data_IF_770656396427
#
_entry.id   IF_770656396427
#
_cell.length_a   1.000
_cell.length_b   1.000
_cell.length_c   1.000
_cell.angle_alpha   90.00
_cell.angle_beta   90.00
_cell.angle_gamma   90.00
#
_symmetry.space_group_name_H-M   'P 1'
#
loop_
_entity.id
_entity.type
_entity.pdbx_description
1 polymer ?
#
# COMPACT_ATOMS: atom_id res chain seq x y z
N UNK A 1 -11.97 -11.36 23.48
CA UNK A 1 -11.09 -11.84 22.89
C UNK A 1 -11.46 -12.86 21.92
N UNK A 2 -11.36 -13.36 20.62
CA UNK A 2 -11.59 -14.24 20.03
C UNK A 2 -10.62 -15.51 20.25
N UNK A 3 -11.42 -16.49 20.36
CA UNK A 3 -10.66 -17.84 20.87
C UNK A 3 -10.11 -18.46 18.96
N UNK A 4 -9.01 -18.68 19.09
CA UNK A 4 -8.23 -19.64 17.95
C UNK A 4 -7.93 -18.59 17.05
N UNK A 5 -7.66 -18.65 15.92
CA UNK A 5 -7.28 -18.42 14.38
C UNK A 5 -8.42 -17.96 14.07
N UNK A 6 -8.89 -17.06 12.45
CA UNK A 6 -9.52 -17.24 11.89
C UNK A 6 -10.15 -17.71 10.39
N UNK A 7 -10.83 -18.30 10.75
CA UNK A 7 -11.11 -18.95 9.67
C UNK A 7 -10.69 -18.79 8.01
N UNK A 8 -9.90 -19.85 7.45
CA UNK A 8 -8.86 -19.51 6.27
C UNK A 8 -7.88 -18.94 6.49
N UNK A 9 -7.66 -18.42 7.51
CA UNK A 9 -6.25 -17.55 7.65
C UNK A 9 -5.25 -18.76 7.63
N UNK A 10 -3.93 -18.60 7.06
CA UNK A 10 -2.72 -19.54 7.72
C UNK A 10 -1.92 -18.91 8.44
N UNK A 11 -0.69 -19.99 9.37
CA UNK A 11 -0.43 -19.89 10.32
C UNK A 11 1.40 -19.96 9.83
N UNK A 12 2.17 -18.75 10.08
CA UNK A 12 3.23 -18.87 10.00
C UNK A 12 3.74 -19.64 10.70
N UNK A 13 4.94 -20.61 10.34
CA UNK A 13 5.70 -21.82 11.03
C UNK A 13 6.78 -21.26 11.03
N UNK A 14 7.43 -20.36 10.94
CA UNK A 14 8.86 -19.44 11.39
C UNK A 14 9.64 -19.24 10.35
N UNK A 15 11.38 -19.26 10.52
CA UNK A 15 12.41 -19.56 9.74
C UNK A 15 11.51 -18.56 8.51
N UNK A 16 11.24 -17.86 8.17
CA UNK A 16 11.14 -16.92 7.08
C UNK A 16 10.12 -18.26 5.89
N UNK A 17 9.60 -19.03 6.44
CA UNK A 17 8.58 -20.00 5.75
C UNK A 17 7.59 -19.14 4.99
N UNK A 18 7.00 -19.84 3.83
CA UNK A 18 6.02 -19.38 3.15
C UNK A 18 4.98 -19.16 3.93
N UNK A 19 4.27 -18.78 3.83
CA UNK A 19 3.12 -18.12 4.51
C UNK A 19 2.13 -17.74 3.34
N UNK A 20 0.84 -18.33 2.91
CA UNK A 20 -0.17 -17.81 1.81
C UNK A 20 -1.47 -17.32 2.48
N UNK A 21 -1.23 -16.53 3.61
CA UNK A 21 -2.51 -16.04 4.16
C UNK A 21 -3.25 -15.11 2.99
N UNK A 22 -4.64 -15.70 2.54
CA UNK A 22 -5.12 -15.17 1.86
C UNK A 22 -5.76 -13.92 2.43
N UNK A 23 -5.87 -13.85 3.65
CA UNK A 23 -6.91 -12.74 4.44
C UNK A 23 -6.01 -11.72 4.72
N UNK A 24 -4.85 -11.70 4.07
CA UNK A 24 -3.93 -10.71 4.34
C UNK A 24 -3.84 -9.74 2.87
N UNK A 25 -4.40 -8.66 2.09
CA UNK A 25 -4.68 -8.32 1.26
C UNK A 25 -4.86 -6.36 1.00
N UNK A 26 -3.84 -6.08 0.32
CA UNK A 26 -4.31 -4.62 -0.14
C UNK A 26 -6.04 -4.26 0.06
N UNK A 27 -5.94 -3.11 0.51
CA UNK A 27 -5.23 -1.91 1.63
C UNK A 27 -5.35 -2.72 2.62
N UNK A 28 -4.59 -2.40 3.54
CA UNK A 28 -4.25 -2.62 5.05
C UNK A 28 -4.77 -1.73 5.80
N UNK A 29 -4.92 -1.47 6.53
CA UNK A 29 -5.47 -0.88 7.63
C UNK A 29 -5.26 -1.23 9.13
N UNK A 30 -4.76 -0.53 10.21
CA UNK A 30 -3.93 -0.92 11.61
C UNK A 30 -4.93 -1.03 12.42
N UNK A 31 -5.07 -2.08 12.83
CA UNK A 31 -5.81 -2.78 13.85
C UNK A 31 -5.71 -2.71 15.48
N UNK A 32 -4.39 -3.12 15.76
CA UNK A 32 -3.96 -2.02 17.00
C UNK A 32 -2.25 -1.64 16.79
N UNK A 33 -1.90 -1.10 17.80
CA UNK A 33 -0.46 -0.72 18.12
C UNK A 33 -0.20 -1.08 19.44
N UNK A 34 0.72 -1.34 19.92
CA UNK A 34 1.32 -1.37 21.03
C UNK A 34 2.64 -1.21 21.47
N UNK A 35 3.42 -0.74 22.26
CA UNK A 35 4.58 -0.52 23.06
C UNK A 35 5.19 -1.75 23.50
N UNK A 36 3.83 -2.76 24.28
CA UNK A 36 4.33 -3.95 25.08
C UNK A 36 5.65 -4.61 24.52
N UNK A 37 5.18 -5.14 22.78
CA UNK A 37 6.20 -5.49 22.49
C UNK A 37 7.35 -4.99 22.22
N UNK A 38 8.07 -3.99 22.76
CA UNK A 38 9.28 -3.40 22.61
C UNK A 38 10.04 -3.69 23.55
N UNK A 39 9.59 -4.92 24.30
CA UNK A 39 10.20 -5.55 25.54
C UNK A 39 10.80 -6.94 25.01
N UNK A 40 10.48 -7.48 23.53
CA UNK A 40 11.17 -8.64 23.29
C UNK A 40 12.07 -8.09 22.74
N UNK A 41 13.15 -7.26 23.04
CA UNK A 41 14.15 -7.52 22.74
C UNK A 41 15.31 -8.47 22.34
N UNK A 42 15.65 -9.09 20.80
CA UNK A 42 16.80 -10.03 21.11
C UNK A 42 16.36 -11.12 20.62
N UNK A 43 15.16 -11.11 20.17
CA UNK A 43 14.25 -12.45 20.08
C UNK A 43 14.41 -12.98 19.18
N UNK A 44 14.60 -14.83 18.97
CA UNK A 44 14.37 -15.43 17.60
C UNK A 44 12.72 -14.78 16.84
N UNK A 45 12.51 -14.94 15.80
CA UNK A 45 11.14 -14.58 15.07
C UNK A 45 10.33 -15.81 15.76
N UNK A 46 9.02 -14.94 15.88
CA UNK A 46 8.04 -15.62 16.93
C UNK A 46 7.51 -16.63 16.09
N UNK A 47 6.52 -17.69 16.61
CA UNK A 47 5.67 -18.39 16.14
C UNK A 47 4.65 -18.15 16.62
N UNK A 48 3.61 -18.42 15.30
CA UNK A 48 2.09 -18.13 15.50
C UNK A 48 1.58 -19.51 15.51
N UNK A 49 0.60 -19.48 16.63
CA UNK A 49 -0.39 -20.75 16.63
C UNK A 49 -1.56 -20.50 17.33
N UNK A 50 -2.81 -21.13 16.23
CA UNK A 50 -3.88 -20.59 16.51
C UNK A 50 -4.53 -19.36 17.02
N UNK A 51 -3.60 -17.92 16.50
CA UNK A 51 -4.16 -16.66 16.89
C UNK A 51 -3.22 -16.26 17.99
N UNK A 52 -2.18 -17.17 18.56
CA UNK A 52 -1.19 -16.76 19.53
C UNK A 52 0.09 -16.09 18.82
N UNK A 53 0.43 -15.35 19.23
CA UNK A 53 2.12 -15.25 19.08
C UNK A 53 3.13 -15.24 20.25
N UNK A 54 3.66 -16.43 20.11
CA UNK A 54 4.94 -16.84 20.60
C UNK A 54 6.34 -16.36 20.88
N UNK A 55 6.33 -15.54 21.81
CA UNK A 55 8.00 -14.99 21.65
C UNK A 55 8.70 -15.40 22.77
N UNK A 56 10.00 -15.32 22.42
CA UNK A 56 10.89 -16.36 23.31
C UNK A 56 12.10 -15.02 23.10
N UNK A 57 11.80 -13.82 24.04
CA UNK A 57 13.10 -12.86 24.36
C UNK A 57 14.27 -13.89 24.80
N UNK A 58 15.36 -12.89 24.76
CA UNK A 58 16.63 -13.49 24.85
C UNK A 58 17.02 -12.56 26.54
N UNK A 59 17.65 -13.90 26.82
CA UNK A 59 17.69 -13.55 28.51
C UNK A 59 19.34 -11.97 28.34
N UNK A 60 19.27 -10.99 27.83
CA UNK A 60 20.67 -10.33 27.51
C UNK A 60 21.20 -9.60 28.85
N UNK A 61 20.42 -10.51 29.96
CA UNK A 61 21.10 -10.09 31.77
C UNK A 61 21.87 -10.37 32.48
N UNK A 62 21.28 -12.08 31.77
CA UNK A 62 21.75 -13.17 32.32
C UNK A 62 23.43 -13.70 31.92
N UNK A 63 23.75 -12.78 30.63
CA UNK A 63 24.88 -12.47 30.40
C UNK A 63 25.48 -11.37 30.11
N UNK A 64 27.19 -11.79 30.39
CA UNK A 64 28.38 -10.62 30.12
C UNK A 64 29.07 -10.57 28.73
N UNK A 65 27.51 -11.18 27.84
CA UNK A 65 28.13 -10.83 26.38
C UNK A 65 28.36 -9.90 25.84
N UNK A 66 29.81 -10.31 25.53
CA UNK A 66 30.94 -9.06 24.32
C UNK A 66 30.31 -8.87 22.90
N UNK A 67 29.40 -9.84 22.49
CA UNK A 67 28.66 -9.74 21.17
C UNK A 67 27.46 -9.68 21.47
N UNK A 68 26.91 -8.80 20.31
CA UNK A 68 25.66 -8.47 20.24
C UNK A 68 24.76 -9.27 19.36
N UNK A 69 25.69 -10.01 18.60
CA UNK A 69 25.23 -11.02 17.67
C UNK A 69 25.24 -12.59 18.03
N UNK A 70 25.71 -12.91 18.79
CA UNK A 70 25.76 -14.33 19.64
C UNK A 70 24.25 -14.63 19.77
N UNK A 71 24.41 -16.28 19.11
CA UNK A 71 23.29 -16.89 19.03
C UNK A 71 22.93 -17.76 20.63
N UNK A 72 24.44 -17.62 21.40
CA UNK A 72 24.15 -18.79 22.53
C UNK A 72 23.59 -17.77 23.81
N UNK A 73 22.66 -16.79 23.74
CA UNK A 73 21.97 -16.49 24.61
C UNK A 73 21.24 -17.02 25.18
N UNK A 74 20.77 -17.62 26.20
CA UNK A 74 19.57 -18.16 26.96
C UNK A 74 18.24 -17.18 26.61
N UNK A 75 17.12 -18.11 26.40
CA UNK A 75 16.32 -17.63 26.29
C UNK A 75 15.25 -17.48 27.64
N UNK A 76 14.37 -16.39 27.57
CA UNK A 76 13.44 -16.19 28.87
C UNK A 76 12.49 -16.72 28.47
N UNK A 77 11.35 -17.25 29.52
CA UNK A 77 10.50 -17.89 29.50
C UNK A 77 9.58 -17.17 27.91
N UNK A 78 8.68 -18.05 27.56
CA UNK A 78 7.75 -17.73 26.11
C UNK A 78 6.99 -16.66 26.86
N UNK A 79 6.48 -15.80 26.28
CA UNK A 79 5.87 -14.28 25.97
C UNK A 79 4.53 -14.74 24.98
N UNK A 80 3.76 -15.00 25.67
CA UNK A 80 1.96 -15.28 24.73
C UNK A 80 1.10 -14.12 24.80
N UNK A 81 1.18 -13.64 23.19
CA UNK A 81 0.20 -12.66 23.19
C UNK A 81 -1.12 -12.77 22.21
N UNK A 82 -2.19 -12.66 22.45
CA UNK A 82 -3.20 -12.47 21.26
C UNK A 82 -2.72 -11.93 20.00
N UNK A 83 -2.92 -12.02 18.96
CA UNK A 83 -2.53 -11.01 17.36
C UNK A 83 -3.38 -10.54 17.24
N UNK A 84 -4.80 -10.64 17.78
CA UNK A 84 -6.28 -9.54 17.04
C UNK A 84 -6.32 -8.72 18.37
N UNK A 85 -5.26 -8.74 18.95
CA UNK A 85 -5.63 -7.44 20.53
C UNK A 85 -4.34 -6.62 20.74
N UNK A 86 -3.06 -7.06 20.28
CA UNK A 86 -1.83 -7.04 21.09
C UNK A 86 -1.64 -7.40 22.19
N UNK A 87 -2.55 -8.31 23.03
CA UNK A 87 -2.66 -7.89 24.78
C UNK A 87 -1.75 -9.16 25.16
N UNK A 88 -0.85 -9.02 25.55
CA UNK A 88 -0.17 -10.43 26.41
C UNK A 88 -0.78 -10.92 27.48
N UNK A 89 -0.43 -12.19 27.07
CA UNK A 89 -1.77 -12.85 27.92
C UNK A 89 -1.46 -13.17 29.07
N UNK A 90 -2.23 -13.10 30.65
CA UNK A 90 -2.20 -13.54 32.26
C UNK A 90 -1.60 -14.77 32.60
N UNK A 91 -1.05 -15.03 33.12
CA UNK A 91 -0.72 -16.68 33.31
C UNK A 91 -1.58 -17.52 33.76
N UNK A 92 -3.25 -17.60 34.30
CA UNK A 92 -3.66 -18.11 34.70
C UNK A 92 -4.80 -18.26 33.14
N UNK A 93 -4.50 -17.31 31.90
CA UNK A 93 -4.80 -17.89 30.61
C UNK A 93 -4.03 -18.87 29.56
N UNK A 94 -2.75 -18.69 30.17
CA UNK A 94 -1.70 -19.47 29.47
C UNK A 94 -1.82 -20.45 29.65
N UNK A 95 -2.25 -21.05 31.38
CA UNK A 95 -2.49 -22.09 31.68
C UNK A 95 -3.40 -22.99 31.29
N UNK A 96 -4.85 -22.29 30.64
CA UNK A 96 -6.03 -23.05 30.29
C UNK A 96 -5.54 -23.20 28.51
N UNK A 97 -4.59 -22.73 27.95
CA UNK A 97 -3.83 -22.97 26.71
C UNK A 97 -2.96 -23.76 26.56
N UNK A 98 -2.28 -24.10 27.23
CA UNK A 98 -1.14 -25.45 27.20
C UNK A 98 -2.02 -26.92 27.08
N UNK A 99 -3.18 -27.01 28.13
CA UNK A 99 -4.03 -28.10 27.66
C UNK A 99 -4.59 -28.15 26.68
N UNK A 100 -4.77 -26.83 25.63
CA UNK A 100 -5.30 -27.14 24.22
C UNK A 100 -4.42 -27.13 23.21
N UNK A 101 -3.16 -26.65 23.15
CA UNK A 101 -2.20 -26.68 22.39
C UNK A 101 -0.79 -26.72 23.23
N UNK A 102 -0.41 -27.82 23.53
CA UNK A 102 0.42 -29.02 24.13
C UNK A 102 2.06 -28.17 23.83
N UNK A 103 2.45 -27.72 22.71
CA UNK A 103 4.20 -27.15 22.31
C UNK A 103 3.50 -25.52 22.77
N UNK A 104 2.80 -25.27 23.06
CA UNK A 104 2.48 -23.41 23.25
C UNK A 104 3.48 -22.76 24.61
N UNK A 105 4.42 -21.91 25.03
CA UNK A 105 4.93 -21.94 25.54
C UNK A 105 5.82 -22.91 26.56
N UNK A 106 6.62 -23.70 25.69
CA UNK A 106 7.85 -24.74 25.81
C UNK A 106 9.21 -23.85 26.32
N UNK A 107 9.43 -24.48 27.41
CA UNK A 107 10.61 -23.36 27.75
C UNK A 107 12.13 -23.60 26.96
N UNK A 108 11.83 -24.73 26.23
CA UNK A 108 12.89 -25.21 25.25
C UNK A 108 13.52 -23.99 24.12
N UNK A 109 14.57 -23.94 24.20
CA UNK A 109 15.13 -22.86 23.41
C UNK A 109 14.96 -23.27 21.60
N UNK A 110 14.60 -22.16 21.52
CA UNK A 110 14.05 -21.99 19.54
C UNK A 110 15.71 -21.85 19.35
N UNK A 111 15.93 -22.80 17.88
CA UNK A 111 17.07 -22.49 17.62
C UNK A 111 17.51 -21.13 16.62
N UNK A 112 18.28 -20.12 16.58
CA UNK A 112 18.39 -18.87 16.27
C UNK A 112 17.88 -18.99 14.53
N UNK A 113 17.32 -17.89 14.22
CA UNK A 113 16.86 -17.71 12.85
C UNK A 113 17.72 -16.98 12.28
N UNK A 114 19.35 -16.95 12.75
CA UNK A 114 20.29 -16.38 12.28
C UNK A 114 21.07 -17.81 11.35
N UNK A 115 20.92 -18.78 11.93
CA UNK A 115 21.11 -20.05 11.45
C UNK A 115 20.06 -21.39 10.70
N UNK A 116 18.92 -20.56 10.26
CA UNK A 116 18.06 -21.33 9.57
C UNK A 116 18.21 -21.36 8.14
N UNK A 117 17.90 -22.09 7.36
CA UNK A 117 18.03 -21.44 5.76
C UNK A 117 17.41 -20.78 5.39
N UNK A 118 16.45 -19.67 6.16
CA UNK A 118 15.92 -18.04 5.89
C UNK A 118 16.68 -17.95 4.18
N UNK A 119 17.60 -17.73 3.82
CA UNK A 119 18.00 -17.72 2.55
C UNK A 119 17.77 -18.06 1.30
N UNK A 120 16.62 -18.88 1.48
CA UNK A 120 16.12 -19.23 0.66
C UNK A 120 15.10 -18.60 0.30
N UNK A 121 14.69 -17.70 1.39
CA UNK A 121 12.91 -16.83 1.23
C UNK A 121 13.82 -15.51 1.05
N UNK A 122 15.08 -15.16 2.36
CA UNK A 122 15.09 -13.92 1.92
C UNK A 122 15.80 -13.39 0.58
N UNK A 123 16.03 -12.26 0.36
CA UNK A 123 16.40 -11.51 -1.25
C UNK A 123 17.26 -10.18 -0.55
N UNK A 124 18.83 -10.35 -1.25
CA UNK A 124 19.63 -9.09 -0.90
C UNK A 124 18.87 -8.00 -1.76
N UNK A 125 19.44 -6.94 -1.07
CA UNK A 125 19.11 -5.52 -2.07
C UNK A 125 20.64 -5.13 -3.05
N UNK A 126 19.69 -4.34 -3.60
CA UNK A 126 18.73 -4.52 -4.83
C UNK A 126 18.00 -5.40 -5.43
N UNK A 127 17.37 -5.71 -4.93
CA UNK A 127 16.32 -7.29 -5.21
C UNK A 127 15.35 -6.85 -6.24
N UNK A 128 15.20 -7.25 -7.33
CA UNK A 128 13.55 -7.30 -7.52
C UNK A 128 12.87 -8.10 -6.86
N UNK A 129 11.99 -8.05 -6.95
CA UNK A 129 10.89 -8.86 -6.45
C UNK A 129 10.66 -10.39 -6.68
N UNK A 130 10.54 -11.69 -6.73
CA UNK A 130 10.63 -12.75 -7.49
C UNK A 130 9.34 -12.96 -8.36
N UNK A 131 9.82 -12.63 -9.49
CA UNK A 131 8.80 -13.10 -11.06
C UNK A 131 8.89 -12.20 -11.30
N UNK A 132 7.75 -11.78 -12.40
CA UNK A 132 7.29 -10.85 -13.32
C UNK A 132 5.83 -10.45 -12.93
N UNK A 133 5.47 -8.82 -13.34
CA UNK A 133 4.20 -8.53 -13.64
C UNK A 133 3.99 -8.71 -15.00
N UNK A 134 2.30 -8.38 -15.17
CA UNK A 134 2.02 -7.52 -16.36
C UNK A 134 2.31 -5.83 -15.96
N UNK A 135 2.73 -5.03 -16.64
CA UNK A 135 2.71 -3.29 -16.23
C UNK A 135 1.55 -2.87 -17.14
N UNK A 136 0.42 -2.39 -15.95
CA UNK A 136 -0.98 -2.02 -15.74
C UNK A 136 -0.82 -0.76 -17.00
N UNK A 137 -0.03 -0.19 -17.15
CA UNK A 137 0.06 0.63 -18.42
C UNK A 137 0.17 0.38 -19.92
N UNK A 138 1.28 -0.06 -19.89
CA UNK A 138 1.89 -1.19 -21.23
C UNK A 138 1.37 -2.29 -21.71
N UNK A 139 0.82 -3.06 -20.79
CA UNK A 139 0.40 -4.50 -20.99
C UNK A 139 1.32 -5.69 -21.58
N UNK A 140 2.80 -4.82 -20.88
CA UNK A 140 4.32 -5.50 -20.88
C UNK A 140 4.34 -6.38 -19.96
N UNK A 141 4.93 -7.65 -20.10
CA UNK A 141 5.77 -8.40 -19.01
C UNK A 141 7.16 -8.15 -18.55
N UNK A 142 6.88 -7.19 -17.51
CA UNK A 142 8.33 -6.85 -16.64
C UNK A 142 8.34 -7.22 -15.40
N UNK A 143 9.52 -7.57 -15.02
CA UNK A 143 10.28 -7.74 -13.56
C UNK A 143 9.19 -7.09 -12.36
N UNK A 144 9.22 -7.59 -11.55
CA UNK A 144 8.65 -6.89 -10.28
C UNK A 144 9.29 -6.22 -9.53
N UNK A 145 9.57 -4.74 -9.36
CA UNK A 145 10.46 -3.63 -8.71
C UNK A 145 9.96 -3.55 -7.57
N UNK A 146 10.71 -3.43 -6.37
CA UNK A 146 10.61 -2.97 -5.13
C UNK A 146 11.48 -2.22 -4.48
N UNK A 147 11.00 -0.55 -5.28
CA UNK A 147 11.79 0.54 -4.57
C UNK A 147 12.44 0.32 -3.42
N UNK A 148 13.44 0.32 -3.11
CA UNK A 148 14.41 0.28 -1.76
C UNK A 148 15.49 1.33 -1.16
N UNK A 149 14.61 2.44 -0.27
CA UNK A 149 15.32 3.18 -0.28
C UNK A 149 16.49 3.20 1.47
N UNK A 150 16.42 2.45 2.24
CA UNK A 150 17.38 2.09 3.19
C UNK A 150 17.17 1.00 3.88
N UNK A 151 17.99 -0.33 4.30
CA UNK A 151 17.91 -1.38 5.27
C UNK A 151 19.03 -1.99 5.25
N UNK A 152 19.27 -3.08 6.39
CA UNK A 152 20.43 -4.00 6.09
C UNK A 152 20.10 -4.75 5.50
N UNK A 153 18.73 -5.56 5.40
CA UNK A 153 18.46 -6.95 5.17
C UNK A 153 17.96 -6.74 3.96
N UNK A 154 17.72 -8.43 3.36
CA UNK A 154 16.60 -8.56 2.36
C UNK A 154 15.28 -8.59 2.57
N UNK A 155 14.53 -8.77 1.29
CA UNK A 155 13.37 -9.17 1.69
C UNK A 155 12.71 -10.27 1.70
N UNK A 156 11.73 -10.69 2.55
CA UNK A 156 11.21 -11.95 2.35
C UNK A 156 10.03 -12.06 1.48
N UNK A 157 9.74 -13.59 0.66
CA UNK A 157 8.88 -14.00 0.36
C UNK A 157 7.76 -15.16 0.63
N UNK A 158 6.64 -14.29 1.33
CA UNK A 158 5.48 -15.23 1.81
C UNK A 158 5.05 -16.14 0.71
N UNK A 159 5.04 -15.75 -0.50
CA UNK A 159 4.28 -16.45 -1.56
C UNK A 159 3.18 -14.98 -2.36
N UNK A 160 2.34 -15.14 -0.94
CA UNK A 160 1.18 -13.89 -1.69
C UNK A 160 2.06 -12.78 -1.96
N UNK A 161 2.27 -12.23 -0.53
CA UNK A 161 3.46 -11.35 -0.22
C UNK A 161 4.61 -11.23 -0.34
N UNK A 162 5.34 -10.11 -0.71
CA UNK A 162 6.89 -9.53 -0.31
C UNK A 162 6.26 -8.42 0.71
N UNK A 163 7.69 -8.37 1.50
CA UNK A 163 7.60 -7.65 2.45
C UNK A 163 9.19 -7.47 2.79
N UNK A 164 9.34 -6.28 2.75
CA UNK A 164 10.64 -5.59 3.16
C UNK A 164 11.05 -4.55 3.72
N UNK A 165 12.14 -4.02 4.52
CA UNK A 165 12.81 -3.04 5.25
C UNK A 165 13.20 -1.97 4.59
N UNK A 166 12.57 -1.26 4.08
CA UNK A 166 12.94 -0.24 3.17
C UNK A 166 12.66 1.02 3.29
N UNK A 167 13.53 1.25 4.05
CA UNK A 167 13.77 2.94 5.22
C UNK A 167 12.63 2.94 6.36
N UNK A 168 11.34 2.31 5.94
CA UNK A 168 10.33 1.80 7.09
C UNK A 168 9.88 0.50 6.88
N UNK A 169 8.71 -0.04 7.57
CA UNK A 169 8.47 -1.74 7.04
C UNK A 169 7.70 -1.22 5.54
N UNK A 170 7.60 -2.37 4.55
CA UNK A 170 6.79 -2.28 3.35
C UNK A 170 6.16 -3.69 3.36
N UNK A 171 5.33 -3.53 2.06
CA UNK A 171 5.21 -5.04 1.68
C UNK A 171 4.57 -4.19 0.35
N UNK A 172 4.44 -5.50 -1.09
CA UNK A 172 3.74 -5.92 -2.35
C UNK A 172 2.82 -7.01 -1.98
N UNK A 173 1.76 -6.43 -2.11
CA UNK A 173 0.90 -7.75 -2.55
C UNK A 173 1.10 -8.22 -3.85
N UNK A 174 1.06 -9.54 -3.83
CA UNK A 174 1.44 -10.18 -5.62
C UNK A 174 0.67 -10.60 -6.00
N UNK A 175 -0.39 -10.69 -5.22
CA UNK A 175 -1.79 -11.19 -4.98
C UNK A 175 -2.61 -10.43 -6.43
N UNK A 176 -2.75 -9.02 -6.02
CA UNK A 176 -3.24 -7.56 -6.49
C UNK A 176 -2.32 -7.32 -7.31
N UNK A 177 -1.03 -7.37 -7.28
CA UNK A 177 -0.13 -6.77 -7.96
C UNK A 177 -0.24 -5.00 -7.24
N UNK A 178 -0.09 -4.41 -6.28
CA UNK A 178 -0.61 -4.00 -5.45
C UNK A 178 0.47 -2.34 -5.82
N UNK A 179 1.79 -2.38 -5.88
CA UNK A 179 2.86 -1.77 -5.57
C UNK A 179 3.42 -1.86 -4.44
N UNK A 180 4.20 -1.01 -4.06
CA UNK A 180 5.35 -1.05 -2.67
C UNK A 180 4.78 -0.17 -1.82
N UNK A 181 3.18 -0.84 -0.73
CA UNK A 181 3.31 -0.16 0.66
C UNK A 181 4.29 0.01 1.58
N UNK A 182 4.54 1.58 1.81
CA UNK A 182 5.28 2.03 3.03
C UNK A 182 4.63 1.73 3.75
N UNK A 183 4.53 1.29 5.23
CA UNK A 183 3.97 1.40 6.57
C UNK A 183 5.13 2.42 7.49
N UNK A 184 4.57 3.53 7.34
CA UNK A 184 5.46 4.79 7.99
C UNK A 184 5.35 4.38 9.76
N UNK A 185 6.57 4.21 10.10
CA UNK A 185 6.54 4.58 11.75
C UNK A 185 7.11 3.18 12.78
N UNK A 186 6.71 2.00 12.42
CA UNK A 186 6.99 1.11 13.07
C UNK A 186 8.66 0.48 12.44
N UNK A 187 8.93 -0.38 13.41
CA UNK A 187 10.62 -1.13 13.05
C UNK A 187 10.08 -1.99 13.33
N UNK A 188 10.66 -3.05 11.86
CA UNK A 188 9.98 -4.47 11.74
C UNK A 188 11.44 -5.21 12.15
N UNK A 189 12.74 -4.27 13.03
CA UNK A 189 13.40 -5.34 13.00
C UNK A 189 14.68 -5.18 12.19
N UNK A 190 16.29 -5.85 11.99
CA UNK A 190 17.02 -5.96 11.02
C UNK A 190 16.64 -7.08 10.33
N UNK A 191 15.83 -8.28 10.59
CA UNK A 191 16.26 -9.25 10.39
C UNK A 191 13.99 -9.35 9.43
N UNK A 192 13.66 -8.04 9.03
CA UNK A 192 12.30 -8.27 8.23
C UNK A 192 11.37 -8.86 9.10
N UNK A 193 10.86 -8.90 10.33
CA UNK A 193 9.77 -9.17 11.13
C UNK A 193 8.51 -8.35 10.51
N UNK A 194 7.75 -8.76 9.20
CA UNK A 194 6.82 -7.92 8.96
C UNK A 194 5.97 -9.44 8.02
N UNK A 195 5.03 -10.34 8.96
CA UNK A 195 4.76 -11.39 9.05
C UNK A 195 3.27 -11.53 8.57
N UNK A 196 2.74 -12.06 7.19
CA UNK A 196 1.48 -12.58 7.41
C UNK A 196 1.43 -13.59 8.22
N UNK A 197 0.21 -13.80 8.95
CA UNK A 197 -0.05 -14.80 9.87
C UNK A 197 -1.41 -14.52 10.29
N UNK A 198 -2.24 -15.53 10.89
CA UNK A 198 -3.54 -15.26 11.34
C UNK A 198 -4.30 -14.72 10.80
N UNK A 199 -4.56 -14.17 9.11
CA UNK A 199 -5.33 -13.34 8.73
C UNK A 199 -5.24 -11.51 9.21
N UNK A 200 -3.72 -11.66 9.38
CA UNK A 200 -3.17 -10.45 9.81
C UNK A 200 -1.52 -10.18 8.68
N UNK A 201 -1.33 -8.88 8.50
CA UNK A 201 0.09 -8.44 8.69
C UNK A 201 0.28 -8.46 10.04
N UNK A 202 1.56 -8.88 10.70
CA UNK A 202 1.84 -8.69 12.17
C UNK A 202 3.24 -7.80 11.92
N UNK A 203 3.60 -6.95 12.37
CA UNK A 203 4.66 -6.23 12.49
C UNK A 203 5.17 -6.08 13.85
N UNK A 204 5.89 -7.06 14.54
CA UNK A 204 6.52 -7.32 16.24
C UNK A 204 7.63 -6.60 16.30
N UNK A 205 8.16 -5.56 16.98
CA UNK A 205 9.60 -5.42 17.25
C UNK A 205 10.21 -6.19 18.10
N UNK A 206 11.27 -7.07 17.33
CA UNK A 206 11.95 -7.99 17.66
C UNK A 206 13.52 -7.41 18.31
N UNK A 207 13.40 -6.16 17.94
CA UNK A 207 15.42 -5.66 17.38
C UNK A 207 15.58 -4.89 18.28
N UNK A 208 16.48 -4.58 19.67
CA UNK A 208 17.12 -3.79 20.21
C UNK A 208 18.76 -3.63 19.68
N UNK A 209 18.73 -2.64 20.16
CA UNK A 209 20.70 -2.38 20.00
C UNK A 209 21.01 -1.80 18.38
N UNK A 210 20.03 -1.55 17.35
CA UNK A 210 20.63 -0.62 16.28
C UNK A 210 20.30 0.48 16.46
N UNK A 211 20.99 1.62 16.19
CA UNK A 211 21.03 2.91 16.22
C UNK A 211 19.86 3.62 14.30
N UNK A 212 19.24 2.54 13.93
CA UNK A 212 19.07 3.24 12.78
C UNK A 212 17.65 4.32 12.86
N UNK A 213 17.69 5.01 11.92
CA UNK A 213 16.80 6.01 12.31
C UNK A 213 15.70 5.30 12.32
N UNK A 214 14.84 5.10 12.76
CA UNK A 214 13.65 4.28 13.17
C UNK A 214 12.61 5.00 13.67
N UNK A 215 11.59 5.68 13.75
CA UNK A 215 10.84 6.58 14.59
C UNK A 215 10.28 5.85 16.18
N UNK A 216 9.76 4.81 15.85
CA UNK A 216 8.92 4.06 16.61
C UNK A 216 9.13 2.42 17.16
N UNK A 217 9.91 2.08 18.21
CA UNK A 217 9.75 0.71 19.00
C UNK A 217 8.64 0.44 19.12
N UNK A 218 7.83 -0.02 18.63
CA UNK A 218 6.38 -0.63 18.31
C UNK A 218 5.98 -1.67 17.82
N UNK A 219 5.23 -2.33 17.86
CA UNK A 219 4.19 -3.39 17.30
C UNK A 219 3.07 -3.25 17.10
N UNK A 220 2.58 -4.01 15.62
CA UNK A 220 1.36 -3.59 15.36
C UNK A 220 0.73 -5.25 14.93
N UNK A 221 -0.32 -4.74 13.78
CA UNK A 221 -1.00 -5.55 13.20
C UNK A 221 -2.09 -5.05 12.39
N UNK A 222 -2.08 -5.61 11.28
CA UNK A 222 -2.86 -4.97 9.97
C UNK A 222 -3.57 -5.65 9.53
N UNK A 223 -4.74 -5.46 9.71
CA UNK A 223 -6.10 -5.78 8.54
C UNK A 223 -6.49 -5.50 7.61
N UNK A 224 -6.55 -6.45 6.24
CA UNK A 224 -7.33 -6.49 5.37
C UNK A 224 -8.41 -5.11 5.36
N UNK A 225 -8.80 -4.07 4.65
CA UNK A 225 -9.43 -2.97 4.70
C UNK A 225 -10.42 -3.36 3.25
N UNK A 226 -12.05 -3.01 2.93
CA UNK A 226 -12.40 -2.45 1.68
C UNK A 226 -11.69 -1.69 1.04
N UNK A 227 -11.68 -1.73 -0.25
CA UNK A 227 -10.84 -1.11 -1.68
C UNK A 227 -11.09 0.80 -1.62
N UNK A 228 -12.23 0.85 -0.56
CA UNK A 228 -12.39 2.49 -0.32
C UNK A 228 -11.63 2.80 0.57
N UNK A 229 -11.02 2.22 1.31
CA UNK A 229 -9.68 2.73 2.62
C UNK A 229 -8.81 3.29 1.72
N UNK A 230 -8.40 4.58 1.85
CA UNK A 230 -7.09 5.15 1.47
C UNK A 230 -5.83 4.66 2.23
N UNK A 231 -5.04 3.93 0.91
CA UNK A 231 -3.84 3.61 1.36
C UNK A 231 -3.10 3.57 -0.17
N UNK A 232 -1.89 4.73 -0.19
CA UNK A 232 -1.07 4.64 -1.22
C UNK A 232 -0.15 3.89 -1.71
N UNK A 233 0.81 3.51 -3.13
CA UNK A 233 1.88 3.37 -3.15
C UNK A 233 2.38 3.61 -4.01
N UNK A 234 3.83 3.13 -4.26
CA UNK A 234 5.11 3.18 -4.90
C UNK A 234 5.23 2.50 -6.13
N UNK A 235 5.28 2.70 -7.14
CA UNK A 235 5.29 1.59 -8.40
C UNK A 235 6.80 1.62 -9.41
N UNK A 236 7.98 2.61 -9.20
CA UNK A 236 8.98 2.77 -9.20
C UNK A 236 9.09 4.40 -10.22
N UNK A 237 9.83 5.03 -10.43
CA UNK A 237 10.38 5.52 -12.11
C UNK A 237 10.59 5.76 -13.18
N UNK A 238 10.52 4.46 -13.41
CA UNK A 238 10.82 4.04 -15.19
C UNK A 238 9.85 4.99 -15.32
N UNK A 239 10.66 5.37 -16.91
CA UNK A 239 9.80 6.43 -18.06
C UNK A 239 8.89 5.33 -18.72
N UNK A 240 7.87 6.04 -19.12
CA UNK A 240 7.20 5.21 -19.78
C UNK A 240 8.04 5.26 -21.30
N UNK A 241 7.52 4.22 -22.36
CA UNK A 241 8.10 4.43 -23.46
C UNK A 241 7.01 5.42 -24.25
N UNK A 242 7.92 5.83 -25.03
CA UNK A 242 6.67 6.59 -26.29
C UNK A 242 5.51 5.60 -27.05
N UNK A 243 4.34 6.12 -27.25
CA UNK A 243 3.24 5.29 -27.50
C UNK A 243 3.11 4.00 -27.42
N UNK A 244 3.51 3.94 -25.63
CA UNK A 244 3.35 2.67 -25.49
C UNK A 244 2.00 2.26 -24.29
N UNK A 245 1.53 3.80 -24.08
CA UNK A 245 0.49 3.63 -22.96
C UNK A 245 -0.80 3.39 -23.18
N UNK A 246 -1.64 2.22 -22.76
CA UNK A 246 -2.63 1.57 -23.69
C UNK A 246 -3.76 1.50 -22.03
N UNK A 247 -3.35 2.11 -20.94
CA UNK A 247 -4.87 2.01 -20.17
C UNK A 247 -3.69 3.00 -18.79
N UNK A 248 -4.53 4.05 -18.22
CA UNK A 248 -3.73 5.13 -17.39
C UNK A 248 -4.42 5.34 -16.64
N UNK A 249 -5.00 5.76 -15.10
CA UNK A 249 -5.23 6.59 -14.42
C UNK A 249 -4.31 7.85 -13.90
N UNK A 250 -4.94 9.16 -14.11
CA UNK A 250 -4.19 10.18 -14.08
C UNK A 250 -5.14 10.62 -12.03
N UNK A 251 -4.73 10.84 -11.22
CA UNK A 251 -5.68 11.39 -10.17
C UNK A 251 -4.93 12.70 -9.56
N UNK A 252 -5.31 13.94 -9.98
CA UNK A 252 -4.53 15.28 -10.00
C UNK A 252 -4.67 15.69 -8.19
N UNK A 253 -3.78 15.65 -7.69
CA UNK A 253 -3.62 16.10 -6.78
C UNK A 253 -3.10 15.08 -5.12
N UNK A 254 -3.41 13.66 -5.63
CA UNK A 254 -3.27 12.36 -4.92
C UNK A 254 -2.01 12.28 -4.31
N UNK A 255 -1.99 11.73 -2.83
CA UNK A 255 -0.72 11.88 -2.19
C UNK A 255 0.43 10.37 -3.07
N UNK A 256 -0.07 9.51 -4.03
CA UNK A 256 0.56 8.90 -4.55
C UNK A 256 -0.15 7.37 -5.46
N UNK A 257 0.41 6.58 -6.07
CA UNK A 257 -0.18 5.98 -6.86
C UNK A 257 -1.23 4.81 -6.02
N UNK A 258 -1.74 4.48 -6.83
CA UNK A 258 -2.47 3.20 -6.71
C UNK A 258 -3.28 2.23 -7.96
N UNK A 259 -3.43 1.20 -7.79
CA UNK A 259 -3.81 0.40 -8.83
C UNK A 259 -5.12 -0.02 -8.55
N UNK A 260 -6.20 -0.12 -9.04
CA UNK A 260 -7.48 -0.59 -9.12
C UNK A 260 -7.96 -2.27 -9.53
N UNK A 261 -8.60 -2.97 -8.81
CA UNK A 261 -9.09 -4.40 -8.71
C UNK A 261 -9.03 -4.50 -10.16
N UNK A 262 -9.78 -3.62 -10.95
CA UNK A 262 -9.88 -3.88 -12.68
C UNK A 262 -8.64 -3.25 -13.56
N UNK A 263 -7.82 -2.95 -13.00
CA UNK A 263 -6.43 -3.37 -13.69
C UNK A 263 -5.94 -1.58 -13.64
N UNK A 264 -6.37 -0.51 -13.54
CA UNK A 264 -5.67 0.67 -14.11
C UNK A 264 -5.15 0.74 -13.01
N UNK A 265 -3.80 1.47 -13.20
CA UNK A 265 -2.66 1.86 -12.78
C UNK A 265 -2.97 3.75 -12.55
N UNK A 266 -3.26 4.07 -11.48
CA UNK A 266 -3.58 5.45 -11.08
C UNK A 266 -2.33 6.29 -10.69
N UNK A 267 -1.72 7.03 -11.35
CA UNK A 267 -0.58 7.67 -10.69
C UNK A 267 -1.01 9.48 -10.35
N UNK A 268 -0.23 9.48 -9.54
CA UNK A 268 -0.18 10.78 -8.89
C UNK A 268 0.33 11.61 -9.51
N UNK A 269 -0.49 12.80 -9.95
CA UNK A 269 0.30 14.17 -10.25
C UNK A 269 -0.29 15.55 -9.76
N UNK A 270 0.78 16.65 -9.84
CA UNK A 270 1.85 16.21 -9.89
C UNK A 270 2.92 15.19 -9.02
N UNK A 271 3.67 13.97 -8.97
CA UNK A 271 4.64 13.01 -8.07
C UNK A 271 4.55 13.87 -7.07
N UNK A 272 4.27 13.05 -5.67
CA UNK A 272 4.55 13.20 -4.36
C UNK A 272 4.66 12.02 -3.51
N UNK A 273 4.51 10.60 -3.80
CA UNK A 273 4.05 10.38 -3.20
C UNK A 273 5.32 9.30 -3.35
N UNK A 274 6.28 9.51 -3.74
CA UNK A 274 7.50 8.68 -4.06
C UNK A 274 8.00 7.90 -5.82
N UNK A 275 8.16 7.26 -5.71
CA UNK A 275 8.58 7.03 -6.90
C UNK A 275 7.51 6.09 -8.19
N UNK A 276 7.20 7.31 -8.52
CA UNK A 276 6.15 6.78 -9.93
C UNK A 276 6.76 6.60 -11.05
N UNK A 277 5.70 5.88 -12.15
CA UNK A 277 5.98 6.06 -13.82
C UNK A 277 6.02 7.25 -14.20
N UNK A 278 6.99 7.82 -14.93
CA UNK A 278 7.19 8.69 -15.72
C UNK A 278 6.92 9.29 -16.98
N UNK A 279 5.68 9.71 -17.13
CA UNK A 279 4.71 9.79 -18.19
C UNK A 279 4.64 11.42 -18.53
N UNK A 280 4.50 12.02 -19.53
CA UNK A 280 4.85 13.12 -20.15
C UNK A 280 3.14 13.70 -20.43
N UNK A 281 3.25 14.41 -19.56
CA UNK A 281 1.94 15.50 -19.02
C UNK A 281 1.94 16.84 -19.10
N UNK A 282 1.56 17.62 -20.25
CA UNK A 282 1.39 19.15 -20.21
C UNK A 282 0.18 19.64 -19.80
N UNK A 283 0.03 20.71 -19.05
CA UNK A 283 -0.61 21.43 -18.21
C UNK A 283 -0.48 23.51 -18.75
N UNK A 284 -1.63 23.81 -18.91
CA UNK A 284 -2.11 25.42 -19.10
C UNK A 284 -2.89 25.52 -18.36
N UNK A 285 -2.81 26.59 -16.90
CA UNK A 285 -1.35 27.04 -16.92
C UNK A 285 -0.65 25.88 -16.49
N UNK A 286 0.92 25.90 -16.47
CA UNK A 286 1.84 25.25 -15.68
C UNK A 286 2.17 25.02 -14.41
N UNK A 287 1.43 25.31 -13.74
CA UNK A 287 1.21 25.63 -11.95
C UNK A 287 -0.21 25.58 -11.48
N UNK A 288 -1.39 24.92 -12.28
CA UNK A 288 -2.56 24.98 -11.45
C UNK A 288 -2.72 24.41 -10.18
N UNK A 289 -3.74 24.83 -9.71
CA UNK A 289 -3.81 24.50 -7.97
C UNK A 289 -4.37 23.11 -7.79
N UNK A 290 -3.45 22.49 -7.21
CA UNK A 290 -4.14 21.06 -6.92
C UNK A 290 -4.62 20.68 -5.79
N UNK A 291 -5.25 20.31 -4.88
CA UNK A 291 -6.07 20.23 -3.54
C UNK A 291 -6.15 19.18 -3.60
N UNK A 292 -6.18 18.63 -2.01
CA UNK A 292 -6.34 17.05 -1.30
C UNK A 292 -7.13 17.01 -0.27
N UNK A 293 -8.20 16.14 -0.41
CA UNK A 293 -9.15 16.11 1.04
C UNK A 293 -8.99 14.77 1.17
N UNK A 294 -9.29 14.67 2.75
CA UNK A 294 -9.33 13.09 3.04
C UNK A 294 -10.19 12.21 2.10
N UNK A 295 -10.27 10.90 1.83
CA UNK A 295 -11.85 9.71 0.93
C UNK A 295 -12.26 9.46 2.07
N UNK A 296 -12.54 9.81 3.53
CA UNK A 296 -13.42 9.88 4.23
C UNK A 296 -14.18 10.80 4.58
N UNK A 297 -14.08 11.79 3.58
CA UNK A 297 -15.19 13.03 3.37
C UNK A 297 -16.09 12.64 2.44
N UNK A 298 -15.42 11.57 1.11
CA UNK A 298 -16.47 11.40 0.34
C UNK A 298 -17.58 10.67 0.81
N UNK A 299 -18.83 11.61 -0.06
CA UNK A 299 -19.86 10.62 -0.31
C UNK A 299 -19.62 9.19 -0.57
N UNK A 300 -21.06 8.38 -0.95
CA UNK A 300 -21.06 7.33 -2.13
C UNK A 300 -21.57 7.61 -3.17
N UNK A 301 -20.20 7.86 -4.17
CA UNK A 301 -20.64 7.81 -5.85
C UNK A 301 -20.21 7.03 -6.77
N UNK A 302 -20.34 7.45 -8.42
CA UNK A 302 -19.63 7.08 -8.82
C UNK A 302 -18.41 6.55 -8.81
N UNK A 303 -17.63 7.32 -8.58
CA UNK A 303 -16.14 7.74 -8.03
C UNK A 303 -15.35 6.48 -7.04
N UNK A 304 -14.24 6.22 -6.99
CA UNK A 304 -13.76 6.01 -6.00
C UNK A 304 -13.48 6.78 -4.72
N UNK A 305 -13.74 6.95 -3.93
CA UNK A 305 -13.61 8.33 -2.85
C UNK A 305 -12.29 8.91 -2.97
N UNK A 306 -11.32 7.91 -3.06
CA UNK A 306 -10.02 8.41 -3.14
C UNK A 306 -9.64 9.09 -4.29
N UNK A 307 -10.26 8.99 -5.62
CA UNK A 307 -10.39 9.75 -6.47
C UNK A 307 -10.91 11.22 -6.33
N UNK A 308 -11.76 10.75 -6.19
CA UNK A 308 -13.12 12.26 -5.89
C UNK A 308 -12.17 13.43 -4.68
N UNK A 309 -11.69 12.86 -3.83
CA UNK A 309 -11.06 13.61 -2.76
C UNK A 309 -9.98 14.64 -3.72
N UNK A 310 -9.40 14.21 -4.15
CA UNK A 310 -8.52 14.81 -5.20
C UNK A 310 -8.37 15.92 -6.26
N UNK A 311 -7.96 17.49 -6.56
CA UNK A 311 -8.54 17.75 -7.57
C UNK A 311 -7.55 18.95 -8.06
N UNK A 312 -7.67 19.16 -9.26
CA UNK A 312 -7.10 20.18 -10.13
C UNK A 312 -8.04 21.59 -10.31
N UNK A 313 -7.38 22.63 -9.90
CA UNK A 313 -8.52 23.96 -10.36
C UNK A 313 -7.96 24.55 -11.52
N UNK A 314 -8.73 25.23 -12.26
CA UNK A 314 -8.22 26.35 -13.06
C UNK A 314 -7.30 26.07 -14.20
N UNK A 315 -7.72 24.68 -14.33
CA UNK A 315 -7.10 24.47 -15.73
C UNK A 315 -7.73 24.24 -16.70
N UNK A 316 -6.86 24.91 -17.88
CA UNK A 316 -7.22 25.55 -19.18
C UNK A 316 -7.10 24.01 -19.92
N UNK A 317 -5.86 23.68 -20.22
CA UNK A 317 -5.65 22.85 -21.57
C UNK A 317 -5.08 21.43 -20.23
N UNK A 318 -5.18 20.60 -20.53
CA UNK A 318 -4.51 19.14 -20.62
C UNK A 318 -3.80 18.61 -21.60
N UNK A 319 -2.60 18.09 -22.28
CA UNK A 319 -2.38 16.88 -22.76
C UNK A 319 -1.49 15.91 -22.50
N UNK A 320 -1.67 14.56 -22.16
CA UNK A 320 -0.95 13.29 -22.09
C UNK A 320 -0.45 12.66 -23.32
N UNK A 321 0.65 12.77 -23.12
CA UNK A 321 1.38 11.94 -24.20
C UNK A 321 1.65 10.49 -23.91
N UNK A 322 2.47 9.72 -25.62
CA UNK A 322 2.97 8.65 -25.23
C UNK A 322 1.98 7.06 -24.79
N UNK A 323 0.36 7.66 -25.79
CA UNK A 323 -0.36 6.70 -25.80
C UNK A 323 -0.41 5.94 -27.01
N UNK A 324 -0.34 4.78 -27.09
CA UNK A 324 -0.21 4.03 -27.90
C UNK A 324 -2.07 4.42 -29.28
N UNK A 325 -1.19 4.89 -30.53
CA UNK A 325 -2.79 4.80 -31.21
C UNK A 325 -3.78 4.19 -31.79
N UNK A 326 -5.14 4.62 -31.72
CA UNK A 326 -6.22 3.73 -31.37
C UNK A 326 -7.27 4.64 -31.15
N UNK A 327 -8.69 3.55 -30.64
CA UNK A 327 -9.53 4.03 -29.63
C UNK A 327 -9.52 3.92 -28.72
N UNK A 328 -10.26 5.20 -27.91
CA UNK A 328 -9.83 4.93 -25.88
C UNK A 328 -11.40 5.22 -25.73
N UNK A 329 -11.62 4.19 -24.61
CA UNK A 329 -12.33 5.01 -23.70
C UNK A 329 -11.83 6.01 -22.41
N UNK A 330 -12.20 7.57 -22.40
CA UNK A 330 -11.70 8.49 -21.47
C UNK A 330 -12.72 8.99 -20.68
N UNK A 331 -12.11 8.47 -19.52
CA UNK A 331 -13.40 8.81 -18.00
C UNK A 331 -12.72 9.70 -17.44
N UNK A 332 -13.74 10.70 -17.39
CA UNK A 332 -13.50 12.26 -16.72
C UNK A 332 -14.07 11.61 -15.25
N UNK A 333 -12.91 12.01 -13.92
CA UNK A 333 -13.48 11.75 -12.60
C UNK A 333 -13.65 13.55 -12.05
N UNK A 334 -15.11 13.23 -11.19
CA UNK A 334 -15.27 14.64 -10.86
C UNK A 334 -15.92 14.62 -9.43
N UNK A 335 -15.52 15.74 -8.23
CA UNK A 335 -16.29 15.98 -7.32
C UNK A 335 -16.17 17.62 -6.72
N UNK A 336 -17.16 18.12 -6.73
CA UNK A 336 -17.20 19.08 -5.89
C UNK A 336 -16.77 19.07 -4.53
N UNK A 337 -15.06 19.41 -3.88
CA UNK A 337 -14.68 19.55 -3.14
C UNK A 337 -14.55 20.72 -2.01
N UNK A 338 -15.26 21.65 -2.51
CA UNK A 338 -15.22 23.27 -1.78
C UNK A 338 -16.40 23.35 -1.50
N UNK A 339 -16.72 24.13 -1.07
CA UNK A 339 -17.87 25.05 -0.55
C UNK A 339 -19.27 25.49 -1.81
N UNK A 340 -18.36 25.39 -3.06
CA UNK A 340 -19.42 25.77 -3.89
C UNK A 340 -20.38 25.04 -4.35
N UNK A 341 -21.49 26.02 -4.32
CA UNK A 341 -23.06 25.27 -4.28
C UNK A 341 -23.18 24.86 -6.16
N UNK A 342 -24.97 25.08 -6.10
CA UNK A 342 -25.30 24.69 -7.48
C UNK A 342 -25.06 26.16 -7.89
N UNK A 343 -24.82 26.15 -9.42
CA UNK A 343 -24.37 27.68 -10.29
C UNK A 343 -23.46 28.13 -9.91
N UNK A 344 -22.82 27.91 -9.07
CA UNK A 344 -21.25 28.58 -8.60
C UNK A 344 -20.20 28.20 -9.04
N UNK A 345 -20.07 27.24 -9.76
CA UNK A 345 -19.03 26.30 -10.89
C UNK A 345 -19.97 25.88 -11.73
N UNK A 346 -19.39 26.49 -13.26
CA UNK A 346 -20.14 26.10 -14.39
C UNK A 346 -18.35 25.54 -15.33
N UNK A 347 -18.17 24.89 -16.23
CA UNK A 347 -18.01 24.58 -17.51
C UNK A 347 -17.77 23.75 -18.17
N UNK A 348 -17.17 24.16 -19.79
CA UNK A 348 -17.15 23.23 -21.03
C UNK A 348 -16.01 22.66 -21.06
N UNK A 349 -15.88 21.34 -21.47
CA UNK A 349 -14.97 20.59 -21.15
C UNK A 349 -14.80 20.17 -23.31
N UNK A 350 -14.02 20.49 -23.93
CA UNK A 350 -13.81 19.81 -25.00
C UNK A 350 -12.59 18.35 -25.01
N UNK A 351 -13.06 17.55 -26.00
CA UNK A 351 -12.10 16.44 -25.98
C UNK A 351 -11.71 16.45 -27.69
N UNK A 352 -10.52 16.57 -28.03
CA UNK A 352 -10.14 16.40 -28.77
C UNK A 352 -10.21 17.87 -29.61
N UNK A 353 -11.01 18.63 -29.09
CA UNK A 353 -11.51 19.35 -29.83
C UNK A 353 -12.83 19.40 -30.05
N UNK A 354 -13.58 18.79 -29.43
CA UNK A 354 -14.85 18.67 -29.59
C UNK A 354 -15.36 18.28 -28.12
N UNK A 355 -16.73 18.92 -28.21
CA UNK A 355 -17.44 19.52 -27.05
C UNK A 355 -17.94 18.48 -26.29
N UNK A 356 -18.18 17.68 -25.04
CA UNK A 356 -18.39 16.96 -24.61
C UNK A 356 -19.13 17.05 -23.58
N UNK A 357 -18.61 18.28 -23.19
CA UNK A 357 -19.10 18.56 -21.74
C UNK A 357 -19.51 20.37 -21.50
N UNK A 358 -20.82 21.14 -21.80
CA UNK A 358 -21.06 22.08 -22.00
C UNK A 358 -21.75 22.18 -20.37
N UNK A 359 -21.70 24.02 -20.35
CA UNK A 359 -22.24 24.14 -19.22
C UNK A 359 -22.57 23.34 -17.77
N UNK A 360 -21.18 22.52 -17.78
CA UNK A 360 -21.31 21.67 -17.34
C UNK A 360 -21.15 22.25 -15.18
N UNK A 361 -22.14 22.04 -14.79
CA UNK A 361 -21.55 22.24 -13.21
C UNK A 361 -22.10 20.42 -12.12
N UNK A 362 -20.75 20.73 -11.58
CA UNK A 362 -20.51 19.15 -11.18
C UNK A 362 -21.59 19.15 -9.47
N UNK A 363 -21.60 20.12 -8.68
CA UNK A 363 -22.26 20.11 -7.55
C UNK A 363 -24.06 19.20 -8.35
N UNK A 364 -24.40 20.11 -9.29
CA UNK A 364 -26.02 19.60 -9.71
C UNK A 364 -25.60 18.50 -10.29
N UNK A 365 -25.01 18.11 -11.08
CA UNK A 365 -24.67 17.07 -11.76
C UNK A 365 -24.28 15.49 -10.88
N UNK A 366 -23.93 15.46 -9.82
CA UNK A 366 -23.32 14.15 -8.60
C UNK A 366 -24.88 14.46 -7.60
N UNK A 367 -25.40 15.89 -7.55
CA UNK A 367 -26.67 15.87 -6.75
C UNK A 367 -25.85 16.40 -5.10
N UNK A 368 -25.17 17.42 -4.64
CA UNK A 368 -24.39 17.70 -3.91
C UNK A 368 -22.94 17.71 -3.82
N UNK A 369 -22.24 18.10 -3.36
CA UNK A 369 -20.40 18.60 -2.65
C UNK A 369 -20.03 16.86 -1.87
N UNK A 370 -19.01 16.90 -2.27
CA UNK A 370 -17.93 15.74 -1.58
C UNK A 370 -18.39 14.23 -2.01
N UNK A 371 -19.28 14.36 -3.53
CA UNK A 371 -20.14 13.31 -4.26
C UNK A 371 -19.50 12.98 -5.37
N UNK A 372 -18.47 11.61 -5.60
CA UNK A 372 -17.87 11.86 -6.83
C UNK A 372 -18.91 11.32 -8.45
N UNK A 373 -18.30 11.52 -9.25
CA UNK A 373 -19.24 11.94 -10.60
C UNK A 373 -18.07 11.00 -11.66
N UNK A 374 -18.81 10.38 -12.60
CA UNK A 374 -17.94 10.26 -13.97
C UNK A 374 -18.73 10.29 -15.12
N UNK A 375 -18.09 10.68 -15.78
CA UNK A 375 -18.49 10.95 -17.29
C UNK A 375 -17.45 10.36 -18.22
N UNK A 376 -18.48 9.38 -19.25
CA UNK A 376 -16.99 8.37 -20.35
C UNK A 376 -17.64 9.07 -21.60
N UNK A 377 -16.74 8.92 -22.33
CA UNK A 377 -16.88 9.71 -23.70
C UNK A 377 -15.23 8.25 -24.42
N UNK A 378 -15.79 8.36 -25.96
CA UNK A 378 -14.99 7.57 -26.42
C UNK A 378 -14.63 8.61 -27.56
N UNK A 379 -12.95 8.26 -27.75
CA UNK A 379 -12.10 9.72 -28.95
C UNK A 379 -11.06 8.18 -29.78
N UNK A 380 -10.65 8.58 -30.71
CA UNK A 380 -9.39 8.27 -31.74
C UNK A 380 -8.25 8.76 -31.37
N UNK A 381 -7.47 7.94 -31.04
CA UNK A 381 -6.09 9.25 -30.76
C UNK A 381 -4.91 8.25 -31.69
N UNK A 382 -4.91 9.68 -33.21
CA UNK A 382 -3.68 9.25 -34.01
C UNK A 382 -2.54 9.28 -33.72
N UNK A 383 -2.37 10.94 -33.24
CA UNK A 383 -1.14 11.20 -32.86
C UNK A 383 -0.61 11.03 -31.37
N UNK A 384 -0.87 9.69 -31.01
CA UNK A 384 -0.46 9.48 -29.50
C UNK A 384 -0.54 10.46 -28.45
N UNK A 385 -1.46 11.57 -28.38
CA UNK A 385 -2.03 12.34 -27.69
C UNK A 385 -3.24 12.73 -27.20
N UNK A 386 -3.59 12.86 -26.28
CA UNK A 386 -5.00 12.86 -25.91
C UNK A 386 -4.67 14.55 -25.60
N UNK A 387 -5.77 15.26 -26.00
CA UNK A 387 -5.61 16.86 -25.68
C UNK A 387 -7.58 17.05 -25.10
N UNK A 388 -7.27 17.56 -23.78
CA UNK A 388 -8.76 18.45 -23.11
C UNK A 388 -7.98 19.83 -22.84
N UNK A 389 -9.41 19.80 -23.45
CA UNK A 389 -9.68 21.76 -22.78
C UNK A 389 -10.51 22.27 -22.30
N UNK A 390 -10.40 23.05 -21.38
CA UNK A 390 -11.58 23.46 -20.32
C UNK A 390 -11.78 24.85 -20.06
N UNK A 391 -13.01 24.92 -20.29
CA UNK A 391 -13.36 26.33 -20.06
C UNK A 391 -14.55 26.93 -18.84
N UNK A 392 -13.78 27.51 -18.50
CA UNK A 392 -14.97 27.70 -16.91
C UNK A 392 -15.62 29.12 -17.32
N UNK A 393 -17.09 28.63 -17.34
CA UNK A 393 -18.41 29.82 -17.75
C UNK A 393 -18.91 30.39 -16.55
N UNK A 394 -18.64 29.63 -15.18
CA UNK A 394 -18.85 30.16 -13.81
C UNK A 394 -17.53 29.77 -12.81
N UNK A 395 -17.30 30.58 -12.08
CA UNK A 395 -15.90 29.93 -11.10
C UNK A 395 -15.08 29.88 -12.13
N UNK A 396 -14.03 28.81 -11.23
CA UNK A 396 -12.91 28.23 -12.01
C UNK A 396 -13.01 26.46 -11.99
N UNK A 397 -12.17 25.95 -13.22
CA UNK A 397 -12.41 24.75 -13.72
C UNK A 397 -11.97 24.04 -12.65
N UNK A 398 -12.41 22.42 -12.87
CA UNK A 398 -12.29 21.64 -11.61
C UNK A 398 -12.23 19.77 -12.38
N UNK A 399 -11.52 19.52 -11.70
CA UNK A 399 -11.12 17.63 -12.07
C UNK A 399 -10.13 17.34 -11.42
N UNK A 400 -11.15 16.01 -10.74
CA UNK A 400 -10.24 15.02 -9.89
C UNK A 400 -9.47 14.26 -10.59
N UNK A 401 -10.42 13.56 -11.67
CA UNK A 401 -9.08 12.50 -12.25
C UNK A 401 -9.40 11.72 -13.97
N UNK A 402 -8.49 11.62 -14.68
CA UNK A 402 -9.11 10.95 -15.71
C UNK A 402 -7.87 9.78 -15.92
N UNK A 403 -9.04 8.71 -16.41
CA UNK A 403 -8.79 7.08 -16.82
C UNK A 403 -9.06 7.25 -18.49
N UNK A 404 -7.83 6.55 -19.14
CA UNK A 404 -7.81 6.08 -20.80
C UNK A 404 -7.71 4.63 -20.17
N UNK A 405 -8.78 4.29 -21.51
CA UNK A 405 -8.41 2.43 -21.57
C UNK A 405 -8.33 2.91 -23.38
N UNK A 406 -7.38 2.30 -23.75
CA UNK A 406 -7.42 1.66 -25.11
C UNK A 406 -8.65 0.18 -25.81
N UNK A 407 -9.35 0.66 -25.95
CA UNK A 407 -10.52 -0.46 -26.78
C UNK A 407 -9.32 -1.55 -28.20
N UNK A 408 -10.07 -2.36 -28.05
CA UNK A 408 -9.61 -3.47 -28.76
C UNK A 408 -9.33 -3.03 -30.42
#
# INVERSE_FOLDING_TARGET
RRVGALPGSAQYEGNYARCEDTLVRFPLGVLWFDDTLSHFKRSPQPEFVDGIMVSRPKDWQAERVKDNWSIDYPLRRPVLSDIYTGRVLLPTEQSSLRNRLPDIGRDEPQQSYYHAPHQKTMLNPPTPVVGTRINPITGLKEPRVFPKTYGCDGGVDYGLLYTLRSGTAAFYDKSLESGTVFISGPRSGCSNSIIPSGGLLNVPYFYEGCTCSYPLPIGLSMVAMPETHEQWTSWGDDPVKPNSILRIGINFGAPGDRKTRDGTLWLDYPSVGGPSPQIRVETSPTTPTFRYRHSLWMNKGQSQPWIGASTVEGLQELKLHDLNPGRYSVRLHFAETDDAGKGERSQTIHLQGKPVLSGFDIHSAANGSMTGLVREFETEIDDGTLKLNFKATVGRSLISGIELIRKP
#
